data_IF_718917634153
#
_entry.id   IF_718917634153
#
_cell.length_a   1.000
_cell.length_b   1.000
_cell.length_c   1.000
_cell.angle_alpha   90.00
_cell.angle_beta   90.00
_cell.angle_gamma   90.00
#
_symmetry.space_group_name_H-M   'P 1'
#
loop_
_entity.id
_entity.type
_entity.pdbx_description
1 polymer ?
#
# COMPACT_ATOMS: atom_id res chain seq x y z
N UNK A 1 -5.12 13.74 7.17
CA UNK A 1 -5.03 14.32 5.90
C UNK A 1 -3.23 14.94 5.71
N UNK A 2 -2.55 15.77 6.48
CA UNK A 2 -1.40 15.95 6.25
C UNK A 2 -0.31 15.46 5.72
N UNK A 3 -0.17 13.90 6.20
CA UNK A 3 0.66 12.67 5.88
C UNK A 3 0.47 12.69 4.35
N UNK A 4 -0.66 12.27 4.27
CA UNK A 4 -1.67 12.01 2.80
C UNK A 4 -0.71 13.74 1.76
N UNK A 5 -1.35 14.13 2.00
CA UNK A 5 -0.98 15.08 1.22
C UNK A 5 0.58 15.63 1.13
N UNK A 6 1.73 15.33 2.36
CA UNK A 6 3.49 14.80 2.18
C UNK A 6 3.57 13.99 1.09
N UNK A 7 2.68 12.52 1.37
CA UNK A 7 2.81 11.73 0.44
C UNK A 7 2.93 11.64 -0.76
N UNK A 8 1.67 12.36 -1.05
CA UNK A 8 1.46 12.90 -2.71
C UNK A 8 2.45 14.00 -3.34
N UNK A 9 2.79 14.61 -2.46
CA UNK A 9 4.06 15.53 -2.72
C UNK A 9 5.37 15.08 -3.28
N UNK A 10 5.57 14.70 -1.78
CA UNK A 10 7.22 13.51 -2.28
C UNK A 10 6.89 12.70 -3.51
N UNK A 11 6.14 11.48 -3.63
CA UNK A 11 5.99 11.12 -4.87
C UNK A 11 6.03 11.79 -6.22
N UNK A 12 5.13 12.41 -6.37
CA UNK A 12 5.16 13.38 -7.57
C UNK A 12 6.65 13.80 -8.10
N UNK A 13 6.98 14.47 -7.06
CA UNK A 13 8.82 15.11 -7.04
C UNK A 13 9.80 13.94 -7.15
N UNK A 14 9.32 13.10 -7.27
CA UNK A 14 10.59 11.82 -7.39
C UNK A 14 9.90 11.15 -9.06
N UNK A 15 9.01 12.08 -10.14
CA UNK A 15 7.79 10.90 -10.90
C UNK A 15 7.02 10.36 -10.78
N UNK A 16 6.49 9.72 -9.68
CA UNK A 16 5.76 9.31 -9.60
C UNK A 16 4.37 9.51 -9.01
N UNK A 17 3.48 9.18 -10.16
CA UNK A 17 2.09 9.73 -9.98
C UNK A 17 0.89 9.13 -10.14
N UNK A 18 -0.56 9.44 -10.71
CA UNK A 18 -1.82 8.71 -10.40
C UNK A 18 -1.22 7.27 -11.55
N UNK A 19 -1.63 6.36 -11.30
CA UNK A 19 -1.72 5.24 -12.22
C UNK A 19 -0.41 4.55 -11.53
N UNK A 20 0.71 4.94 -11.28
CA UNK A 20 1.97 4.70 -11.68
C UNK A 20 2.12 3.66 -10.16
N UNK A 21 2.64 2.22 -10.21
CA UNK A 21 2.42 0.91 -9.42
C UNK A 21 3.59 1.11 -8.49
N UNK A 22 3.03 1.16 -7.55
CA UNK A 22 4.05 1.22 -6.14
C UNK A 22 4.14 -0.09 -5.64
N UNK A 23 5.01 -0.85 -5.54
CA UNK A 23 5.11 -1.99 -4.54
C UNK A 23 5.56 -1.49 -3.21
N UNK A 24 4.69 -2.32 -2.37
CA UNK A 24 5.04 -1.88 -0.82
C UNK A 24 5.73 -3.24 -0.17
N UNK A 25 6.60 -3.46 0.17
CA UNK A 25 7.22 -4.21 1.75
C UNK A 25 7.56 -4.20 3.10
N UNK A 26 6.82 -4.17 3.61
CA UNK A 26 6.56 -3.57 5.07
C UNK A 26 6.35 -4.53 5.79
N UNK A 27 6.84 -4.80 7.34
CA UNK A 27 6.50 -5.54 8.18
C UNK A 27 4.78 -4.99 8.60
N UNK A 28 4.04 -6.14 9.08
CA UNK A 28 2.56 -5.79 9.49
C UNK A 28 2.40 -4.88 10.45
N UNK A 29 1.87 -3.63 10.62
CA UNK A 29 1.55 -2.48 11.37
C UNK A 29 1.02 -1.26 11.07
N UNK A 30 0.93 -0.19 12.39
CA UNK A 30 0.18 1.05 11.51
C UNK A 30 1.09 2.01 10.47
N UNK A 31 2.43 1.49 10.11
CA UNK A 31 2.84 2.22 9.35
C UNK A 31 2.49 1.35 7.97
N UNK A 32 2.59 0.39 7.74
CA UNK A 32 1.68 -0.34 6.89
C UNK A 32 0.53 0.29 5.92
N UNK A 33 -0.17 0.27 7.34
CA UNK A 33 -1.76 0.61 6.90
C UNK A 33 -2.03 1.67 6.40
N UNK A 34 -0.83 2.93 6.82
CA UNK A 34 -1.25 4.30 6.77
C UNK A 34 -0.32 4.46 5.45
N UNK A 35 0.61 4.22 4.80
CA UNK A 35 1.42 3.51 3.83
C UNK A 35 0.36 2.96 2.62
N UNK A 36 0.01 2.26 2.90
CA UNK A 36 -1.17 1.93 2.01
C UNK A 36 -2.31 3.01 1.63
N UNK A 37 -2.98 3.99 2.60
CA UNK A 37 -3.67 5.06 2.17
C UNK A 37 -3.01 6.15 1.67
N UNK A 38 -1.72 6.11 2.38
CA UNK A 38 -1.31 7.99 1.98
C UNK A 38 -0.77 7.56 0.41
N UNK A 39 0.10 6.00 -0.11
CA UNK A 39 0.50 5.93 -1.21
C UNK A 39 -1.16 6.02 -2.25
N UNK A 40 -1.86 5.18 -1.81
CA UNK A 40 -2.91 4.86 -2.77
C UNK A 40 -3.93 5.90 -3.23
N UNK A 41 -3.59 7.29 -2.09
CA UNK A 41 -4.65 8.63 -2.77
C UNK A 41 -3.26 9.48 -3.24
N UNK A 42 -2.51 9.11 -3.87
CA UNK A 42 -1.87 10.19 -5.08
C UNK A 42 -1.21 8.68 -6.10
N UNK A 43 -1.13 7.09 -6.24
CA UNK A 43 -0.49 6.27 -7.02
C UNK A 43 -0.95 4.88 -6.69
N UNK A 44 -0.96 3.70 -7.36
CA UNK A 44 -1.59 2.78 -7.49
C UNK A 44 -0.79 1.81 -6.31
N UNK A 45 -1.09 1.42 -5.16
CA UNK A 45 -0.23 0.38 -4.66
C UNK A 45 -0.41 -0.98 -4.71
N UNK A 46 0.34 -1.91 -4.70
CA UNK A 46 0.91 -3.02 -4.50
C UNK A 46 1.33 -3.50 -3.51
N UNK A 47 0.78 -4.26 -2.38
CA UNK A 47 1.38 -5.02 -0.90
C UNK A 47 1.70 -6.03 -1.78
N UNK A 48 3.25 -6.34 -1.44
CA UNK A 48 3.09 -7.97 -1.00
C UNK A 48 3.84 -8.51 0.20
N UNK A 49 4.19 -9.74 0.15
CA UNK A 49 4.15 -10.89 1.16
C UNK A 49 5.56 -10.34 1.66
N UNK A 50 5.82 -9.55 2.97
CA UNK A 50 7.53 -9.67 3.28
C UNK A 50 8.13 -10.61 3.55
N UNK A 51 7.49 -11.96 3.45
CA UNK A 51 7.78 -13.54 3.62
C UNK A 51 8.56 -13.81 2.00
N UNK A 52 8.11 -13.23 1.39
CA UNK A 52 8.54 -13.51 0.34
C UNK A 52 10.06 -13.79 -0.36
N UNK A 53 10.58 -14.69 -1.25
CA UNK A 53 11.53 -15.06 -1.63
C UNK A 53 11.98 -13.83 -2.96
N UNK A 54 13.52 -14.24 -3.31
CA UNK A 54 14.05 -13.57 -4.24
C UNK A 54 13.34 -13.88 -5.63
N UNK A 55 13.19 -14.85 -5.89
CA UNK A 55 12.38 -15.43 -7.25
C UNK A 55 10.90 -14.64 -7.26
N UNK A 56 10.09 -14.79 -6.26
CA UNK A 56 8.85 -14.41 -6.08
C UNK A 56 8.81 -12.73 -6.15
N UNK A 57 9.71 -12.07 -5.25
CA UNK A 57 9.81 -10.54 -5.57
C UNK A 57 10.10 -10.61 -7.25
N UNK A 58 11.27 -10.99 -7.60
CA UNK A 58 11.44 -10.66 -9.16
C UNK A 58 10.22 -10.98 -9.93
N UNK A 59 9.58 -12.05 -9.70
CA UNK A 59 7.67 -11.99 -10.44
C UNK A 59 7.38 -10.97 -10.18
N UNK A 60 7.18 -10.79 -9.10
CA UNK A 60 5.91 -9.91 -8.84
C UNK A 60 5.90 -8.48 -9.50
N UNK A 61 7.16 -7.78 -8.93
CA UNK A 61 8.07 -6.53 -9.42
C UNK A 61 7.97 -6.40 -11.02
N UNK A 62 8.45 -7.70 -11.84
CA UNK A 62 8.37 -7.41 -12.83
C UNK A 62 6.81 -7.96 -13.55
N UNK A 63 5.88 -8.31 -12.85
CA UNK A 63 4.45 -8.68 -13.56
C UNK A 63 3.52 -7.48 -13.29
N UNK A 64 4.22 -6.65 -12.17
CA UNK A 64 3.57 -5.44 -11.44
C UNK A 64 4.18 -3.93 -12.67
N UNK A 65 5.12 -4.35 -13.29
CA UNK A 65 5.98 -3.25 -13.82
C UNK A 65 5.85 -2.17 -13.11
N UNK A 66 6.27 -2.38 -11.69
CA UNK A 66 6.31 -1.46 -10.78
C UNK A 66 7.50 -0.37 -10.79
N UNK A 67 7.43 0.88 -10.52
CA UNK A 67 7.65 1.95 -10.99
C UNK A 67 8.27 2.31 -9.77
N UNK A 68 8.30 1.95 -8.37
CA UNK A 68 8.81 2.25 -6.90
C UNK A 68 8.53 0.67 -6.20
N UNK A 69 9.68 0.69 -5.70
CA UNK A 69 9.36 -0.35 -3.74
C UNK A 69 9.63 0.46 -2.46
N UNK A 70 8.58 0.18 -2.38
CA UNK A 70 8.87 1.18 -0.50
C UNK A 70 9.03 -0.20 0.34
N UNK A 71 10.44 0.24 1.49
CA UNK A 71 10.41 -0.57 2.30
C UNK A 71 11.04 0.21 3.01
N UNK A 72 10.89 -0.98 4.48
CA UNK A 72 11.61 0.00 5.84
C UNK A 72 12.79 0.44 6.01
N UNK A 73 12.69 1.63 6.45
CA UNK A 73 14.29 1.68 6.61
C UNK A 73 15.01 0.93 7.52
N UNK A 74 16.34 0.08 7.62
CA UNK A 74 16.67 -0.62 8.19
C UNK A 74 16.68 -1.89 8.63
N UNK A 75 15.66 -2.48 7.61
CA UNK A 75 14.67 -3.58 7.62
C UNK A 75 15.42 -4.21 6.84
N UNK A 76 16.05 -5.80 6.73
CA UNK A 76 16.95 -6.91 5.82
C UNK A 76 15.12 -7.27 4.89
N UNK A 77 14.78 -6.97 3.70
CA UNK A 77 14.79 -8.07 2.72
C UNK A 77 15.58 -8.40 1.13
N UNK A 78 14.98 -9.25 1.03
CA UNK A 78 15.32 -9.48 -0.77
C UNK A 78 14.61 -8.70 -1.45
N UNK A 79 13.91 -8.02 -1.42
CA UNK A 79 12.89 -7.34 -2.41
C UNK A 79 13.87 -6.12 -2.86
N UNK A 80 14.74 -6.00 -1.73
CA UNK A 80 15.66 -4.57 -1.89
C UNK A 80 16.75 -4.83 -3.15
N UNK A 81 17.47 -6.03 -3.40
CA UNK A 81 18.39 -6.74 -4.03
C UNK A 81 17.73 -6.50 -5.32
N UNK A 82 16.40 -7.29 -5.57
CA UNK A 82 15.96 -7.80 -6.63
C UNK A 82 15.11 -6.45 -7.16
N UNK A 83 14.72 -5.58 -6.42
CA UNK A 83 14.38 -4.38 -7.06
C UNK A 83 15.83 -3.59 -7.45
N UNK A 84 16.75 -3.49 -7.20
CA UNK A 84 17.66 -2.55 -7.27
C UNK A 84 18.51 -3.72 -9.12
N UNK A 85 17.82 -4.85 -9.32
CA UNK A 85 18.45 -5.66 -10.43
C UNK A 85 17.47 -5.48 -11.45
N UNK A 86 16.49 -4.73 -11.22
CA UNK A 86 15.21 -4.92 -12.45
C UNK A 86 15.51 -3.29 -12.33
N UNK A 87 16.24 -2.47 -11.88
CA UNK A 87 16.27 -0.65 -11.97
C UNK A 87 14.87 -0.06 -11.40
N UNK A 88 14.16 -0.78 -10.37
CA UNK A 88 13.11 -0.43 -10.09
C UNK A 88 13.41 0.76 -8.64
N UNK A 89 12.92 1.94 -8.43
CA UNK A 89 13.01 2.80 -7.15
C UNK A 89 12.86 2.09 -6.24
N UNK A 90 13.91 2.65 -5.50
CA UNK A 90 13.56 2.05 -3.78
C UNK A 90 13.49 2.91 -3.24
N UNK A 91 12.16 3.68 -2.33
CA UNK A 91 11.79 4.08 -1.28
C UNK A 91 12.05 3.80 0.32
N UNK A 92 12.64 4.45 1.09
CA UNK A 92 12.64 3.82 2.59
C UNK A 92 11.97 4.66 3.04
N UNK A 93 10.77 3.70 3.90
CA UNK A 93 9.83 4.55 4.91
C UNK A 93 10.32 4.49 5.73
N UNK A 94 10.48 5.71 6.29
CA UNK A 94 11.37 6.16 7.70
C UNK A 94 10.10 6.18 8.88
N UNK A 95 9.36 5.51 9.88
CA UNK A 95 9.11 5.56 11.05
C UNK A 95 9.05 7.28 11.63
N UNK A 96 8.01 7.48 11.70
CA UNK A 96 7.79 8.42 12.48
C UNK A 96 7.54 8.34 14.32
N UNK A 97 7.22 9.37 14.99
CA UNK A 97 7.36 8.97 16.60
C UNK A 97 5.62 9.17 16.73
N UNK A 98 4.74 8.78 16.16
CA UNK A 98 3.72 8.18 16.27
C UNK A 98 3.44 7.68 15.28
N UNK A 99 2.65 6.28 15.82
CA UNK A 99 1.92 5.13 15.12
C UNK A 99 1.78 5.89 13.63
N UNK A 100 1.71 4.97 12.88
CA UNK A 100 1.52 5.37 10.70
C UNK A 100 2.01 6.78 10.72
N UNK A 101 2.81 7.58 10.98
CA UNK A 101 3.20 8.24 11.02
C UNK A 101 5.04 7.96 10.50
N UNK A 102 5.09 8.88 8.91
CA UNK A 102 5.95 7.96 8.15
C UNK A 102 6.90 9.73 7.28
N UNK A 103 8.01 9.35 6.73
CA UNK A 103 8.16 9.65 5.88
C UNK A 103 8.80 8.76 4.33
N UNK A 104 9.12 9.27 3.30
CA UNK A 104 9.78 8.54 2.34
C UNK A 104 11.37 9.20 1.91
N UNK A 105 12.20 8.27 2.15
CA UNK A 105 13.43 8.71 1.58
C UNK A 105 14.00 7.92 0.37
N UNK A 106 14.43 8.38 -0.39
CA UNK A 106 15.32 7.93 -1.66
C UNK A 106 15.02 8.19 -3.07
N UNK A 107 14.75 7.63 -4.53
CA UNK A 107 14.24 8.15 -5.44
C UNK A 107 15.15 9.29 -6.33
N UNK A 108 15.03 9.67 -7.51
CA UNK A 108 15.60 10.66 -8.04
C UNK A 108 14.72 11.71 -8.47
N UNK A 109 15.09 13.11 -8.41
CA UNK A 109 14.38 14.33 -8.58
C UNK A 109 13.92 14.09 -10.22
N UNK A 110 12.28 13.97 -10.46
CA UNK A 110 11.53 13.68 -11.97
C UNK A 110 9.76 14.21 -11.73
N UNK A 111 9.74 14.54 -12.68
CA UNK A 111 8.13 14.96 -12.50
C UNK A 111 7.32 14.27 -13.20
N UNK A 112 6.04 13.79 -12.09
CA UNK A 112 5.15 13.00 -12.30
C UNK A 112 4.22 13.40 -13.43
N UNK A 113 3.87 12.08 -14.39
CA UNK A 113 3.15 12.08 -15.44
C UNK A 113 2.09 12.47 -15.64
N UNK A 114 1.51 12.45 -14.48
CA UNK A 114 0.22 12.57 -14.00
C UNK A 114 0.36 12.74 -12.47
N UNK A 115 0.42 14.26 -12.02
CA UNK A 115 0.46 14.33 -10.04
C UNK A 115 -1.13 14.73 -10.07
N UNK A 116 -0.27 14.86 -8.68
CA UNK A 116 -2.16 15.21 -7.47
C UNK A 116 -2.78 13.77 -7.09
N UNK A 117 -3.65 13.96 -6.36
CA UNK A 117 -4.74 13.65 -5.97
C UNK A 117 -5.15 12.27 -6.57
N UNK A 118 -5.65 10.80 -6.09
CA UNK A 118 -6.27 9.97 -7.58
C UNK A 118 -7.83 10.35 -7.39
N UNK A 119 -8.14 9.75 -8.56
CA UNK A 119 -9.32 10.23 -8.96
C UNK A 119 -10.15 9.39 -8.79
N UNK A 120 -11.48 9.10 -8.96
CA UNK A 120 -12.52 7.80 -8.83
C UNK A 120 -12.30 7.35 -9.72
N UNK A 121 -11.63 6.80 -10.79
CA UNK A 121 -11.18 6.11 -11.80
C UNK A 121 -10.12 5.85 -11.82
N UNK A 122 -9.23 5.96 -10.94
CA UNK A 122 -7.74 5.60 -10.84
C UNK A 122 -7.53 4.51 -10.30
N UNK A 123 -6.84 3.21 -10.59
CA UNK A 123 -6.92 2.18 -10.07
C UNK A 123 -6.16 2.72 -8.28
N UNK A 124 -6.24 2.09 -7.93
CA UNK A 124 -5.94 2.10 -6.17
C UNK A 124 -4.88 1.32 -5.66
N UNK A 125 -5.34 -0.08 -6.11
CA UNK A 125 -4.82 -1.18 -5.62
C UNK A 125 -4.75 -1.94 -6.52
N UNK A 126 -3.29 -2.85 -6.76
CA UNK A 126 -3.38 -4.09 -7.63
C UNK A 126 -2.82 -5.33 -6.87
N UNK A 127 -3.75 -6.11 -6.58
CA UNK A 127 -3.29 -7.53 -6.30
C UNK A 127 -3.16 -8.71 -6.93
N UNK A 128 -2.48 -9.65 -6.40
CA UNK A 128 -2.43 -10.94 -7.09
C UNK A 128 -3.08 -12.16 -6.59
N UNK A 129 -4.57 -12.80 -7.76
CA UNK A 129 -4.83 -13.72 -7.02
C UNK A 129 -3.95 -15.41 -7.06
N UNK A 130 -4.01 -16.01 -6.11
CA UNK A 130 -3.72 -17.62 -6.45
C UNK A 130 -4.59 -18.19 -7.07
N UNK A 131 -4.90 -17.90 -8.41
CA UNK A 131 -5.83 -18.67 -9.53
C UNK A 131 -5.59 -19.67 -9.05
N UNK A 132 -6.78 -20.99 -10.14
CA UNK A 132 -6.68 -22.17 -10.57
C UNK A 132 -5.49 -22.49 -11.57
N UNK A 133 -5.05 -21.39 -12.22
CA UNK A 133 -4.41 -21.70 -13.09
C UNK A 133 -2.45 -21.44 -12.56
N UNK A 134 -1.90 -22.07 -12.85
CA UNK A 134 -0.45 -22.24 -12.40
C UNK A 134 0.48 -20.54 -12.27
N UNK A 135 -0.30 -18.99 -12.55
CA UNK A 135 0.27 -18.13 -12.94
C UNK A 135 -0.69 -17.15 -11.71
N UNK A 136 -0.10 -16.58 -10.64
CA UNK A 136 -0.99 -15.89 -10.31
C UNK A 136 -1.90 -14.35 -11.36
N UNK A 137 -2.97 -13.87 -10.75
CA UNK A 137 -3.92 -12.97 -11.51
C UNK A 137 -3.40 -11.72 -11.25
N UNK A 138 -3.17 -10.29 -12.44
CA UNK A 138 -3.39 -9.01 -11.70
C UNK A 138 -4.59 -8.94 -11.46
N UNK A 139 -5.24 -8.25 -10.77
CA UNK A 139 -6.54 -7.53 -10.01
C UNK A 139 -6.66 -6.21 -9.66
N UNK A 140 -6.73 -5.44 -10.53
CA UNK A 140 -6.82 -4.13 -10.20
C UNK A 140 -8.14 -3.62 -9.31
N UNK A 141 -7.88 -2.65 -8.89
CA UNK A 141 -9.40 -2.33 -8.23
C UNK A 141 -8.70 -0.51 -8.21
N UNK A 142 -10.11 0.17 -8.50
CA UNK A 142 -9.90 1.59 -8.71
C UNK A 142 -10.59 2.36 -7.01
N UNK A 143 -10.29 3.38 -6.91
CA UNK A 143 -10.53 4.53 -6.25
C UNK A 143 -12.60 4.06 -5.56
N UNK A 144 -12.71 4.23 -6.85
CA UNK A 144 -14.62 4.02 -6.30
C UNK A 144 -14.65 2.79 -6.06
N UNK A 145 -13.84 1.27 -6.47
CA UNK A 145 -14.58 -0.20 -5.87
C UNK A 145 -13.90 -0.33 -4.45
N UNK A 146 -12.84 0.28 -4.24
CA UNK A 146 -12.29 0.21 -2.54
C UNK A 146 -13.25 1.13 -1.75
N UNK A 147 -13.57 2.23 -2.24
CA UNK A 147 -14.52 2.75 -1.65
C UNK A 147 -15.52 2.35 -1.17
N UNK A 148 -16.43 1.80 -2.27
CA UNK A 148 -17.67 1.51 -2.23
C UNK A 148 -17.37 -0.12 -1.24
N UNK A 149 -16.63 -0.87 -1.21
CA UNK A 149 -16.55 -2.02 -0.86
C UNK A 149 -16.16 -1.54 1.01
N UNK A 150 -15.44 -0.66 1.30
CA UNK A 150 -15.41 -0.10 2.47
C UNK A 150 -16.23 0.25 3.09
N UNK A 151 -17.18 1.40 2.16
CA UNK A 151 -18.76 1.98 2.89
C UNK A 151 -19.72 0.66 3.07
N UNK A 152 -19.88 0.07 2.23
CA UNK A 152 -21.02 -1.44 2.11
C UNK A 152 -20.15 -2.05 3.52
N UNK A 153 -19.05 -2.34 3.90
CA UNK A 153 -18.92 -3.37 5.33
C UNK A 153 -19.25 -2.38 6.18
N UNK A 154 -18.75 -0.96 6.26
CA UNK A 154 -18.75 -0.11 7.35
C UNK A 154 -20.85 -0.22 7.85
N UNK A 155 -21.34 0.02 6.65
CA UNK A 155 -22.40 -0.19 6.70
C UNK A 155 -23.56 -1.52 7.53
N UNK A 156 -22.88 -2.78 7.10
CA UNK A 156 -23.04 -3.59 7.05
C UNK A 156 -23.06 -4.38 8.63
N UNK A 157 -21.76 -3.62 8.73
CA UNK A 157 -21.34 -4.07 10.36
C UNK A 157 -21.66 -3.03 10.96
N UNK A 158 -22.58 -2.04 10.94
CA UNK A 158 -22.93 -0.85 11.57
C UNK A 158 -22.20 0.07 12.25
N UNK A 159 -20.91 0.17 11.65
CA UNK A 159 -19.58 0.49 12.00
C UNK A 159 -19.71 2.27 12.75
N UNK A 160 -18.99 2.83 13.19
CA UNK A 160 -19.25 3.97 14.25
C UNK A 160 -17.66 4.45 14.52
N UNK A 161 -17.66 5.89 14.57
CA UNK A 161 -16.38 6.52 15.43
C UNK A 161 -15.94 5.73 16.68
N UNK A 162 -17.19 5.07 17.92
CA UNK A 162 -16.98 4.14 19.09
C UNK A 162 -16.26 2.89 18.82
N UNK A 163 -16.19 2.37 18.06
CA UNK A 163 -15.38 1.10 17.30
C UNK A 163 -13.54 1.26 17.19
N UNK A 164 -13.40 0.54 17.34
CA UNK A 164 -11.90 -0.17 17.07
C UNK A 164 -11.67 -1.64 17.11
N UNK A 165 -11.25 -1.65 15.49
CA UNK A 165 -11.12 -2.84 14.89
C UNK A 165 -9.83 -3.64 15.18
N UNK A 166 -9.94 -4.51 16.07
CA UNK A 166 -8.19 -5.51 16.03
C UNK A 166 -7.70 -5.81 14.50
N UNK A 167 -6.79 -5.27 13.81
CA UNK A 167 -6.48 -6.45 12.73
C UNK A 167 -4.96 -7.11 13.01
N UNK A 168 -5.78 -8.39 12.80
CA UNK A 168 -5.04 -9.44 13.10
C UNK A 168 -4.37 -9.99 11.64
N UNK A 169 -5.10 -9.52 10.96
CA UNK A 169 -4.64 -9.92 9.13
C UNK A 169 -3.35 -9.28 8.67
N UNK A 170 -3.17 -9.89 7.54
CA UNK A 170 -1.95 -9.54 6.40
C UNK A 170 -2.63 -7.84 6.19
N UNK A 171 -1.60 -7.38 6.01
CA UNK A 171 -1.47 -5.91 5.19
C UNK A 171 -1.25 -6.43 3.72
N UNK A 172 -1.18 -7.44 3.72
CA UNK A 172 -0.51 -7.11 1.87
C UNK A 172 -2.24 -8.29 1.45
N UNK A 173 -2.83 -8.64 2.11
CA UNK A 173 -4.06 -8.82 1.54
C UNK A 173 -5.64 -8.42 1.70
N UNK A 174 -6.61 -8.43 1.10
CA UNK A 174 -7.56 -7.84 0.60
C UNK A 174 -8.50 -7.41 1.71
N UNK A 175 -8.13 -8.20 2.77
CA UNK A 175 -9.32 -8.56 3.91
C UNK A 175 -8.54 -7.55 4.92
N UNK A 176 -7.23 -7.30 4.86
CA UNK A 176 -6.97 -6.40 6.01
C UNK A 176 -7.09 -5.08 5.81
N UNK A 177 -6.77 -4.73 4.22
CA UNK A 177 -6.67 -3.58 4.17
C UNK A 177 -8.16 -2.95 3.66
N UNK A 178 -8.87 -3.41 3.33
CA UNK A 178 -10.21 -2.98 2.87
C UNK A 178 -10.86 -3.73 4.01
N UNK A 179 -11.83 -4.74 4.67
CA UNK A 179 -12.17 -4.61 5.63
C UNK A 179 -11.83 -4.61 7.02
N UNK A 180 -10.97 -4.48 7.20
CA UNK A 180 -10.20 -3.81 8.78
C UNK A 180 -9.66 -2.54 8.55
N UNK A 181 -8.85 -1.58 7.82
CA UNK A 181 -8.14 -0.70 7.29
C UNK A 181 -8.91 0.40 7.02
N UNK A 182 -10.02 0.24 5.46
CA UNK A 182 -10.54 1.39 5.33
C UNK A 182 -12.05 1.27 5.63
N UNK A 183 -12.36 0.37 6.04
CA UNK A 183 -14.01 -0.08 6.49
C UNK A 183 -14.06 1.10 8.48
N UNK A 184 -12.88 0.61 8.79
CA UNK A 184 -12.98 1.15 10.01
C UNK A 184 -12.60 2.62 10.34
N UNK A 185 -11.29 2.96 9.37
CA UNK A 185 -11.00 4.75 8.99
C UNK A 185 -12.13 5.37 8.72
N UNK A 186 -12.88 4.64 7.66
CA UNK A 186 -13.65 5.24 6.95
C UNK A 186 -15.17 5.43 7.38
N UNK A 187 -15.20 4.93 8.33
CA UNK A 187 -16.55 4.89 9.56
C UNK A 187 -16.11 6.31 10.82
N UNK A 188 -15.09 6.30 10.42
CA UNK A 188 -14.12 7.12 11.65
C UNK A 188 -13.86 6.81 12.94
N UNK A 189 -13.62 5.26 12.69
CA UNK A 189 -13.39 4.44 14.35
C UNK A 189 -11.61 4.44 14.01
N UNK A 190 -11.29 3.37 14.76
CA UNK A 190 -9.99 3.43 14.88
C UNK A 190 -9.66 1.91 14.59
N UNK A 191 -7.94 1.67 14.43
CA UNK A 191 -7.31 0.46 13.94
C UNK A 191 -6.03 -0.05 15.25
N UNK A 192 -6.13 -0.92 15.97
CA UNK A 192 -5.24 -1.84 16.22
C UNK A 192 -4.67 -2.37 15.49
N UNK A 193 -3.17 -2.24 15.08
CA UNK A 193 -2.37 -3.04 14.08
C UNK A 193 -1.72 -3.94 15.18
N UNK A 194 -1.72 -5.56 14.52
CA UNK A 194 -0.48 -6.40 15.43
C UNK A 194 0.47 -6.61 14.33
N UNK A 195 1.48 -7.25 15.07
CA UNK A 195 2.10 -7.68 13.80
C UNK A 195 2.10 -8.90 13.04
N UNK A 196 0.66 -9.53 13.59
CA UNK A 196 -0.10 -10.32 12.67
C UNK A 196 -0.43 -11.79 13.79
N UNK A 197 -0.79 -12.09 13.24
CA UNK A 197 -1.53 -13.97 14.33
C UNK A 197 -0.36 -14.60 14.47
N UNK A 198 -0.53 -15.72 15.78
CA UNK A 198 0.36 -16.29 15.84
C UNK A 198 -0.50 -17.94 16.82
#
# INVERSE_FOLDING_TARGET
>A
RDLTAATIARLNAIGIGRNDRVAIVLPNGPEMAAAFIAIGAGATTAPLNPAYRADEFNFYLTDLKAKALVVQKGVATEARDVAAKLGVAVLELVPGEHAGSFTLEGGSAAQAAQPGAAEAGDIALVLHTSGTTARPKIVPLSQANICASARHIGATLALSPADACLNIMPLFHIHGLIAAVLSSLGAGGAVICTPGFD
#
